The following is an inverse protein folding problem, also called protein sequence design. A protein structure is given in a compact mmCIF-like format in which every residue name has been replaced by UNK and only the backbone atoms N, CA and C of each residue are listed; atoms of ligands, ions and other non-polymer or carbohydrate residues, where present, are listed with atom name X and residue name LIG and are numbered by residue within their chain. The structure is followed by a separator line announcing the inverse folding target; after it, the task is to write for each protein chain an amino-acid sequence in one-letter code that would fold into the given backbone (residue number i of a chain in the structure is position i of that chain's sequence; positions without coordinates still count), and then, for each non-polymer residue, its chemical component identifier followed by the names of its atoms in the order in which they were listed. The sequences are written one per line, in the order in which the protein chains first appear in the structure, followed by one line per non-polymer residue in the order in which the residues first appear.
data_IF_611158628587
#
_entry.id   IF_611158628587
#
_cell.length_a   1.000
_cell.length_b   1.000
_cell.length_c   1.000
_cell.angle_alpha   90.00
_cell.angle_beta   90.00
_cell.angle_gamma   90.00
#
_symmetry.space_group_name_H-M   'P 1'
#
loop_
_entity.id
_entity.type
_entity.pdbx_description
1 polymer ?
#
# COMPACT_ATOMS: atom_id res chain seq x y z
N UNK A 1 -11.18 18.65 4.50
CA UNK A 1 -12.08 18.20 5.75
C UNK A 1 -10.98 18.05 6.78
N UNK A 2 -10.00 17.66 7.75
CA UNK A 2 -9.81 16.60 8.33
C UNK A 2 -10.56 15.61 9.24
N UNK A 3 -10.20 14.24 9.01
CA UNK A 3 -11.49 13.55 9.56
C UNK A 3 -10.75 13.04 11.04
N UNK A 4 -12.00 12.35 11.69
CA UNK A 4 -11.74 12.09 12.93
C UNK A 4 -10.44 11.03 13.33
N UNK A 5 -10.22 10.15 11.93
CA UNK A 5 -8.98 8.91 12.25
C UNK A 5 -7.48 9.73 11.89
N UNK A 6 -7.74 10.92 10.71
CA UNK A 6 -6.37 11.66 10.95
C UNK A 6 -6.04 12.34 12.25
N UNK A 7 -7.36 13.09 12.65
CA UNK A 7 -6.86 13.81 13.64
C UNK A 7 -6.33 13.12 15.54
N UNK A 8 -7.04 11.72 14.89
CA UNK A 8 -6.36 10.33 15.92
C UNK A 8 -5.11 10.14 15.55
N UNK A 9 -4.36 9.87 14.58
CA UNK A 9 -3.55 9.95 14.14
C UNK A 9 -2.20 11.22 14.65
N UNK A 10 -2.65 12.12 14.46
CA UNK A 10 -1.84 12.86 14.37
C UNK A 10 -1.66 13.60 15.88
N UNK A 11 -3.01 12.99 17.13
CA UNK A 11 -2.90 12.79 18.34
C UNK A 11 -1.47 12.19 18.64
N UNK A 12 -1.82 10.79 18.21
CA UNK A 12 -0.94 9.56 19.00
C UNK A 12 0.41 10.14 18.28
N UNK A 13 0.83 10.63 17.10
CA UNK A 13 2.76 11.14 16.50
C UNK A 13 2.61 12.55 17.38
N UNK A 14 1.99 12.88 18.01
CA UNK A 14 2.63 14.21 18.95
C UNK A 14 3.06 13.44 20.05
N UNK A 15 1.96 12.24 20.81
CA UNK A 15 2.69 11.59 22.10
C UNK A 15 3.75 10.93 21.71
N UNK A 16 4.30 9.92 20.79
CA UNK A 16 5.17 9.55 20.66
C UNK A 16 6.39 10.27 20.31
N UNK A 17 5.97 11.89 19.74
CA UNK A 17 7.43 11.98 19.85
C UNK A 17 8.07 12.17 21.24
N UNK A 18 7.21 12.61 22.21
CA UNK A 18 7.48 12.73 23.87
C UNK A 18 8.27 11.52 24.79
N UNK A 19 7.52 10.47 24.07
CA UNK A 19 8.04 8.98 24.37
C UNK A 19 9.39 9.22 24.76
N UNK A 20 10.28 8.99 25.16
CA UNK A 20 11.55 8.32 25.73
C UNK A 20 11.55 6.59 24.46
N UNK A 21 12.94 6.67 23.61
CA UNK A 21 13.06 5.78 22.61
C UNK A 21 11.99 5.99 21.83
N UNK A 22 10.88 6.73 21.98
CA UNK A 22 9.45 6.81 21.11
C UNK A 22 9.95 6.62 19.37
N UNK A 23 8.79 5.67 18.69
CA UNK A 23 9.08 5.62 17.45
C UNK A 23 8.63 7.10 16.54
N UNK A 24 8.18 8.61 17.72
CA UNK A 24 8.00 9.62 17.21
C UNK A 24 8.95 9.58 16.07
N UNK A 25 10.35 9.36 16.02
CA UNK A 25 11.66 9.82 15.54
C UNK A 25 11.26 9.38 14.01
N UNK A 26 10.77 8.52 13.86
CA UNK A 26 10.81 7.60 12.38
C UNK A 26 9.27 7.90 11.99
N UNK A 27 8.65 8.12 12.22
CA UNK A 27 7.60 8.26 11.87
C UNK A 27 6.85 10.06 11.59
N UNK A 28 6.61 10.40 10.36
CA UNK A 28 6.32 11.93 10.30
C UNK A 28 5.11 12.05 9.16
N UNK A 29 3.86 12.37 9.91
CA UNK A 29 3.27 13.54 8.61
C UNK A 29 3.62 13.90 7.63
N UNK A 30 3.44 14.04 6.32
CA UNK A 30 3.61 15.08 5.44
C UNK A 30 3.71 16.36 5.43
N UNK A 31 4.56 17.68 5.55
CA UNK A 31 3.74 18.82 5.88
C UNK A 31 2.47 19.65 4.83
N UNK A 32 2.87 19.33 3.73
CA UNK A 32 1.55 19.63 2.65
C UNK A 32 0.37 18.91 2.80
N UNK A 33 0.60 17.17 3.53
CA UNK A 33 -0.45 17.13 3.22
C UNK A 33 -0.69 15.92 4.50
N UNK A 34 -1.46 15.92 5.27
CA UNK A 34 -1.65 15.17 6.63
C UNK A 34 -2.39 13.48 6.49
N UNK A 35 -2.86 13.69 4.94
CA UNK A 35 -3.04 11.72 4.60
C UNK A 35 -2.01 11.33 4.40
N UNK A 36 -0.89 11.38 4.25
CA UNK A 36 0.73 11.45 3.86
C UNK A 36 1.26 11.30 4.70
N UNK A 37 2.38 10.24 5.13
CA UNK A 37 2.98 9.61 6.57
C UNK A 37 4.42 9.28 5.67
N UNK A 38 5.13 9.60 6.42
CA UNK A 38 6.58 9.16 5.94
C UNK A 38 7.29 8.30 7.56
N UNK A 39 7.81 7.26 6.54
CA UNK A 39 7.63 6.04 7.56
C UNK A 39 9.20 5.42 7.62
N UNK A 40 10.32 5.31 8.26
CA UNK A 40 11.49 4.65 8.49
C UNK A 40 11.18 3.48 9.27
N UNK A 41 11.13 2.11 8.88
CA UNK A 41 11.53 1.04 9.27
C UNK A 41 13.04 0.36 10.14
N UNK A 42 13.05 0.26 11.14
CA UNK A 42 14.09 -0.48 11.14
C UNK A 42 13.88 -2.25 11.43
N UNK A 43 14.36 -3.43 11.41
CA UNK A 43 14.03 -4.50 11.46
C UNK A 43 15.00 -4.67 13.73
N UNK A 44 15.07 -5.81 13.51
CA UNK A 44 15.18 -6.47 15.28
C UNK A 44 16.46 -6.00 15.55
N UNK A 45 17.44 -5.56 14.44
CA UNK A 45 18.80 -5.70 15.06
C UNK A 45 19.33 -4.18 14.97
N UNK A 46 18.30 -3.42 13.99
CA UNK A 46 18.73 -1.58 13.66
C UNK A 46 19.44 -1.49 12.48
N UNK A 47 19.86 -2.86 11.90
CA UNK A 47 21.00 -3.08 10.59
C UNK A 47 19.95 -2.06 9.43
N UNK A 48 18.98 -2.88 8.97
CA UNK A 48 18.30 -3.00 7.58
C UNK A 48 17.21 -1.46 8.21
N UNK A 49 17.70 -1.04 7.07
CA UNK A 49 16.76 0.33 7.08
C UNK A 49 15.57 0.40 6.12
N UNK A 50 14.48 0.62 5.59
CA UNK A 50 13.24 0.80 4.76
C UNK A 50 12.65 1.99 5.10
N UNK A 51 12.66 2.61 4.02
CA UNK A 51 11.55 4.07 3.98
C UNK A 51 10.72 3.82 3.27
N UNK A 52 9.34 3.90 3.84
CA UNK A 52 8.33 3.56 2.77
C UNK A 52 6.85 5.52 3.21
N UNK A 53 6.30 4.96 2.24
CA UNK A 53 4.92 6.17 2.31
C UNK A 53 3.99 5.53 2.27
N UNK A 54 3.01 6.09 3.39
CA UNK A 54 1.82 5.31 3.57
C UNK A 54 0.96 6.70 3.56
N UNK A 55 -0.34 6.80 2.52
CA UNK A 55 -1.39 7.72 2.53
C UNK A 55 -2.48 6.86 3.37
N UNK A 56 -3.13 7.41 4.35
CA UNK A 56 -4.44 7.23 5.03
C UNK A 56 -5.52 8.09 4.68
N UNK A 57 -6.44 7.14 4.61
CA UNK A 57 -7.70 8.00 4.04
C UNK A 57 -8.70 7.36 4.60
N UNK A 58 -9.89 7.81 4.24
CA UNK A 58 -11.19 6.92 4.79
C UNK A 58 -12.32 6.21 3.63
N UNK A 59 -13.06 5.61 3.52
CA UNK A 59 -13.81 5.34 1.97
C UNK A 59 -15.14 4.61 2.72
N UNK A 60 -16.11 5.09 2.95
CA UNK A 60 -17.22 4.45 3.51
C UNK A 60 -17.56 4.48 4.57
N UNK A 61 -16.47 5.31 5.76
CA UNK A 61 -16.23 5.10 7.17
C UNK A 61 -14.76 3.96 7.47
N UNK A 62 -14.56 3.32 6.84
CA UNK A 62 -13.30 3.16 6.85
C UNK A 62 -12.05 2.83 6.38
N UNK A 63 -10.97 3.12 7.76
CA UNK A 63 -9.65 3.15 7.02
C UNK A 63 -9.13 2.80 5.72
N UNK A 64 -8.34 3.39 4.91
CA UNK A 64 -7.88 2.83 3.89
C UNK A 64 -6.71 3.22 3.50
N UNK A 65 -5.55 2.57 3.75
CA UNK A 65 -4.23 2.40 3.91
C UNK A 65 -3.38 2.17 2.08
N UNK A 66 -2.64 3.53 1.90
CA UNK A 66 -2.23 2.66 0.56
C UNK A 66 -0.45 2.96 0.85
N UNK A 67 0.36 1.81 1.00
CA UNK A 67 2.00 1.98 1.00
C UNK A 67 2.57 1.92 -0.07
N UNK A 68 3.53 2.24 -0.17
CA UNK A 68 4.55 2.90 -0.93
C UNK A 68 6.25 2.62 -0.84
N UNK A 69 6.54 1.48 -1.19
CA UNK A 69 7.88 0.92 -0.79
C UNK A 69 8.91 2.03 -1.22
N UNK A 70 10.08 3.00 -0.80
CA UNK A 70 10.75 3.29 -1.41
C UNK A 70 12.56 3.07 -1.61
N UNK A 71 12.54 2.06 -0.68
CA UNK A 71 13.99 1.77 -0.69
C UNK A 71 14.07 0.31 -1.27
N UNK A 72 14.98 -0.43 -1.71
CA UNK A 72 14.93 -1.75 -2.42
C UNK A 72 14.69 -2.92 -1.42
N UNK A 73 14.06 -3.67 -1.55
CA UNK A 73 13.66 -4.93 -0.37
C UNK A 73 13.25 -6.07 -1.16
N UNK A 74 12.86 -6.89 -0.97
CA UNK A 74 12.40 -8.08 -1.58
C UNK A 74 11.19 -8.89 -1.65
N UNK A 75 10.42 -7.69 -0.68
CA UNK A 75 8.72 -7.35 -0.28
C UNK A 75 7.67 -6.96 -1.15
N UNK A 76 8.04 -6.01 -1.11
CA UNK A 76 6.99 -4.57 -2.04
C UNK A 76 8.09 -3.69 -3.44
N UNK A 77 7.24 -4.31 -4.39
CA UNK A 77 7.76 -3.47 -5.44
C UNK A 77 8.50 -2.21 -5.34
N UNK A 78 9.69 -1.76 -5.69
CA UNK A 78 10.41 -0.46 -5.65
C UNK A 78 9.54 0.40 -6.50
N UNK A 79 8.85 1.31 -5.24
CA UNK A 79 7.90 2.31 -5.94
C UNK A 79 6.41 2.23 -6.72
N UNK A 80 6.03 0.97 -6.49
CA UNK A 80 4.35 0.64 -6.62
C UNK A 80 3.97 1.16 -5.33
N UNK A 81 2.51 1.48 -5.77
CA UNK A 81 1.65 1.14 -4.57
C UNK A 81 1.07 0.20 -4.28
N UNK A 82 1.05 -0.38 -3.24
CA UNK A 82 0.56 -1.74 -2.24
C UNK A 82 -0.44 -1.04 -1.46
N UNK A 83 -1.63 -1.92 -2.16
CA UNK A 83 -3.23 -1.21 -0.70
C UNK A 83 -2.71 -2.18 0.52
N UNK A 84 -3.28 -2.01 1.38
CA UNK A 84 -2.41 -2.73 2.60
C UNK A 84 -3.87 -2.63 3.84
N UNK A 85 -5.28 -3.88 2.92
CA UNK A 85 -5.86 -3.88 3.88
C UNK A 85 -5.86 -4.88 5.05
N UNK A 86 -4.67 -5.62 5.49
CA UNK A 86 -4.15 -6.18 6.85
C UNK A 86 -4.15 -4.83 7.75
N UNK A 87 -3.24 -3.81 7.08
CA UNK A 87 -2.67 -2.57 7.99
C UNK A 87 -3.82 -1.48 7.91
N UNK A 88 -4.89 -1.40 7.35
CA UNK A 88 -5.97 -0.77 7.70
C UNK A 88 -7.03 -1.22 8.63
N UNK A 89 -7.09 -2.80 8.84
CA UNK A 89 -7.62 -3.04 9.68
C UNK A 89 -6.90 -3.05 11.32
N UNK A 90 -5.62 -2.92 11.35
CA UNK A 90 -4.78 -2.57 12.62
C UNK A 90 -5.37 -1.06 12.72
N UNK A 91 -5.69 -0.33 12.01
CA UNK A 91 -6.35 1.50 12.57
C UNK A 91 -7.96 1.16 13.10
N UNK A 92 -8.23 0.50 12.47
CA UNK A 92 -10.16 0.12 12.90
C UNK A 92 -10.20 -0.56 14.25
N UNK A 93 -8.88 -1.23 14.68
CA UNK A 93 -8.90 -2.25 15.64
C UNK A 93 -8.44 -1.20 17.24
N UNK A 94 -8.42 0.10 16.52
CA UNK A 94 -7.75 0.98 18.12
C UNK A 94 -6.39 0.65 18.07
N UNK A 95 -5.31 0.10 17.39
CA UNK A 95 -4.01 -0.21 17.32
C UNK A 95 -3.44 1.27 16.86
N UNK A 96 -4.37 2.23 16.69
CA UNK A 96 -3.69 3.74 16.39
C UNK A 96 -2.04 3.73 15.31
N UNK A 97 -1.85 4.96 15.54
CA UNK A 97 -0.62 5.38 14.98
C UNK A 97 0.69 4.09 15.08
N UNK A 98 1.10 3.88 16.18
CA UNK A 98 2.03 2.45 16.89
C UNK A 98 1.40 1.17 16.45
N UNK A 99 0.51 1.23 16.73
CA UNK A 99 -0.24 -0.39 15.61
C UNK A 99 -0.21 -0.38 14.29
N UNK A 100 -0.33 0.63 13.54
CA UNK A 100 0.05 0.60 12.19
C UNK A 100 1.54 0.62 11.91
N UNK A 101 2.46 1.31 12.28
CA UNK A 101 3.94 1.60 11.95
C UNK A 101 4.34 -0.26 12.47
N UNK A 102 4.09 -1.04 13.52
CA UNK A 102 4.35 -2.63 14.23
C UNK A 102 4.10 -3.47 12.87
N UNK A 103 2.72 -2.97 12.86
CA UNK A 103 2.09 -3.97 11.47
C UNK A 103 2.64 -4.09 10.19
N UNK A 104 3.35 -2.55 9.77
CA UNK A 104 4.10 -2.05 8.69
C UNK A 104 5.43 -2.79 8.68
N UNK A 105 6.09 -2.90 9.54
CA UNK A 105 7.41 -3.17 9.78
C UNK A 105 7.29 -4.47 10.17
N UNK A 106 6.28 -5.49 10.50
CA UNK A 106 5.85 -6.97 10.48
C UNK A 106 5.95 -7.17 8.88
N UNK A 107 4.80 -6.92 8.18
CA UNK A 107 5.17 -7.21 6.97
C UNK A 107 6.46 -7.09 6.27
N UNK A 108 7.27 -5.78 6.37
CA UNK A 108 8.39 -6.27 5.19
C UNK A 108 10.01 -7.00 6.39
N UNK A 109 9.70 -6.50 7.49
CA UNK A 109 10.78 -7.89 8.17
C UNK A 109 10.45 -8.81 8.72
N UNK A 110 9.27 -9.50 8.57
CA UNK A 110 8.67 -10.90 8.47
C UNK A 110 9.60 -11.75 7.16
N UNK A 111 10.33 -11.74 6.39
CA UNK A 111 10.94 -12.14 5.11
C UNK A 111 12.39 -11.95 4.80
N UNK A 112 12.87 -12.73 4.61
CA UNK A 112 14.80 -12.95 4.20
C UNK A 112 14.36 -11.88 3.20
N UNK A 113 15.53 -10.89 3.31
CA UNK A 113 15.54 -9.82 2.37
C UNK A 113 17.16 -10.13 1.20
N UNK A 114 17.07 -9.73 0.57
CA UNK A 114 18.59 -10.07 -0.93
C UNK A 114 19.19 -9.04 -0.20
N UNK A 115 18.36 -7.96 -0.31
CA UNK A 115 19.56 -6.60 -0.04
C UNK A 115 20.44 -6.65 0.67
N UNK A 116 21.61 -5.85 1.31
CA UNK A 116 21.87 -5.35 1.70
C UNK A 116 21.87 -4.65 2.75
N UNK A 117 21.94 -4.78 4.22
CA UNK A 117 22.04 -3.66 5.17
C UNK A 117 22.38 -2.20 4.49
N UNK A 118 23.78 -2.65 3.90
CA UNK A 118 24.52 -0.85 3.91
C UNK A 118 23.60 -0.48 2.00
N UNK A 119 23.45 -1.50 1.24
CA UNK A 119 22.71 -1.24 0.26
C UNK A 119 21.50 -0.43 0.78
N UNK A 120 20.10 -0.43 1.59
CA UNK A 120 19.44 -0.17 1.66
C UNK A 120 19.84 1.22 2.67
N UNK A 121 20.56 1.25 3.80
CA UNK A 121 20.70 2.81 3.94
C UNK A 121 21.31 3.79 3.16
N UNK A 122 22.66 3.24 1.83
CA UNK A 122 22.71 4.02 1.32
C UNK A 122 21.98 4.34 0.46
N UNK A 123 21.03 3.53 -0.07
CA UNK A 123 19.58 4.11 -1.22
C UNK A 123 18.74 5.27 -0.28
N UNK A 124 17.88 5.30 0.62
CA UNK A 124 17.34 6.13 1.51
C UNK A 124 18.36 7.26 1.57
N UNK A 125 19.69 7.28 1.90
CA UNK A 125 20.65 8.85 1.71
C UNK A 125 20.84 9.84 0.68
N UNK A 126 21.19 8.51 -0.82
CA UNK A 126 21.54 9.40 -1.74
C UNK A 126 20.14 9.48 -2.57
N UNK A 127 19.41 8.54 -3.01
CA UNK A 127 18.42 8.36 -4.00
C UNK A 127 16.85 8.45 -3.69
N UNK A 128 16.64 8.87 -1.88
CA UNK A 128 15.39 9.36 -1.45
C UNK A 128 15.43 10.79 -0.64
N UNK A 129 14.77 11.59 -2.38
CA UNK A 129 15.00 12.87 -1.38
C UNK A 129 14.19 13.25 -0.21
N UNK A 130 13.03 12.80 -0.47
CA UNK A 130 11.98 12.93 0.38
C UNK A 130 12.31 12.20 2.24
N UNK A 131 13.20 11.41 1.63
CA UNK A 131 13.80 10.89 3.07
C UNK A 131 14.60 11.68 3.91
N UNK A 132 15.48 12.53 3.00
CA UNK A 132 16.67 13.48 3.55
C UNK A 132 15.95 14.89 4.09
N UNK A 133 14.79 15.05 3.26
CA UNK A 133 14.36 16.47 4.06
C UNK A 133 13.21 15.94 5.28
N UNK A 134 12.51 14.76 5.38
CA UNK A 134 11.51 14.61 6.55
C UNK A 134 12.55 13.76 7.37
N UNK A 135 13.52 13.65 7.31
CA UNK A 135 14.57 12.71 8.53
C UNK A 135 16.42 13.11 8.04
N UNK A 136 16.44 14.60 8.19
CA UNK A 136 17.76 14.88 7.80
C UNK A 136 18.88 14.34 9.18
N UNK A 137 18.43 14.30 10.56
CA UNK A 137 19.11 14.14 11.34
C UNK A 137 19.44 12.39 11.33
N UNK A 138 18.82 11.62 10.11
CA UNK A 138 19.30 10.16 10.06
C UNK A 138 20.14 10.24 9.03
N UNK A 139 20.56 11.16 7.85
CA UNK A 139 21.63 11.26 7.39
C UNK A 139 23.20 11.59 7.62
N UNK A 140 23.43 12.06 8.89
CA UNK A 140 24.55 12.33 9.91
C UNK A 140 25.67 10.79 9.62
N UNK A 141 25.50 9.80 9.41
CA UNK A 141 26.76 9.01 9.19
C UNK A 141 27.11 8.83 7.69
N UNK A 142 28.36 8.75 7.57
CA UNK A 142 29.17 8.17 6.66
C UNK A 142 28.64 7.15 5.87
N UNK A 143 28.62 7.19 4.57
CA UNK A 143 28.43 6.23 3.78
C UNK A 143 29.08 5.22 3.34
N UNK A 144 29.38 4.04 3.54
CA UNK A 144 30.46 3.18 2.81
C UNK A 144 30.67 3.24 1.66
N UNK A 145 31.61 2.90 1.07
CA UNK A 145 32.08 2.89 -0.41
C UNK A 145 31.44 1.68 -0.96
N UNK A 146 31.33 0.65 0.11
CA UNK A 146 30.60 -0.29 -1.08
C UNK A 146 28.48 -0.14 -0.79
N UNK A 147 28.18 0.84 -0.05
CA UNK A 147 27.04 0.94 -0.29
C UNK A 147 26.54 2.27 -1.41
N UNK A 148 27.76 2.92 -1.69
CA UNK A 148 27.46 3.39 -2.77
C UNK A 148 27.83 2.88 -4.02
N UNK A 149 28.94 1.80 -4.33
CA UNK A 149 28.71 1.08 -5.18
C UNK A 149 27.49 -0.24 -5.57
N UNK A 150 26.85 -0.64 -4.22
CA UNK A 150 25.75 -1.25 -4.52
C UNK A 150 24.77 -0.11 -5.31
N UNK A 151 25.03 1.01 -4.60
CA UNK A 151 23.51 1.73 -5.54
C UNK A 151 23.55 2.45 -6.68
N UNK A 152 25.68 2.31 -7.30
CA UNK A 152 25.04 2.56 -8.38
C UNK A 152 25.15 1.62 -9.14
N UNK A 153 25.48 0.30 -9.02
CA UNK A 153 25.34 -1.07 -9.65
C UNK A 153 23.74 -1.20 -9.83
N UNK A 154 22.73 -1.31 -8.65
CA UNK A 154 21.35 -1.38 -9.02
C UNK A 154 20.61 -0.30 -9.60
N UNK A 155 20.75 0.73 -9.64
CA UNK A 155 20.71 1.79 -10.64
C UNK A 155 21.14 1.14 -11.97
N UNK A 156 21.92 0.74 -12.28
CA UNK A 156 22.36 0.93 -13.72
C UNK A 156 21.64 -0.52 -14.12
N UNK A 157 21.24 -1.49 -13.47
CA UNK A 157 20.92 -2.77 -13.64
C UNK A 157 19.03 -2.55 -13.93
N UNK A 158 18.31 -1.87 -12.88
CA UNK A 158 16.91 -1.63 -12.58
C UNK A 158 16.43 -0.58 -13.49
N UNK A 159 17.72 0.32 -14.06
CA UNK A 159 17.59 1.44 -14.87
C UNK A 159 16.92 1.13 -15.92
N UNK A 160 17.29 0.17 -16.60
CA UNK A 160 17.15 -0.66 -17.65
C UNK A 160 15.26 -1.54 -17.93
N UNK A 161 15.24 -2.08 -16.96
CA UNK A 161 13.88 -2.72 -16.66
C UNK A 161 12.95 -1.76 -16.74
N UNK A 162 12.84 -0.33 -16.68
CA UNK A 162 11.58 0.44 -16.39
C UNK A 162 11.12 0.90 -17.59
N UNK A 163 12.29 0.45 -18.79
CA UNK A 163 11.92 0.30 -20.49
C UNK A 163 11.17 -1.23 -20.87
N UNK A 164 11.41 -2.11 -20.09
CA UNK A 164 10.23 -2.78 -20.15
C UNK A 164 10.35 -4.07 -19.01
N UNK A 165 8.57 -4.34 -18.63
CA UNK A 165 8.24 -4.87 -17.18
C UNK A 165 8.39 -5.78 -16.53
N UNK A 166 7.61 -6.67 -16.02
CA UNK A 166 6.95 -7.24 -15.37
C UNK A 166 8.26 -8.60 -14.14
N UNK A 167 8.08 -8.45 -12.51
CA UNK A 167 8.10 -9.47 -12.27
C UNK A 167 7.04 -9.12 -10.56
N UNK A 168 7.44 -10.95 -10.46
CA UNK A 168 7.39 -10.77 -8.62
C UNK A 168 5.86 -11.64 -8.29
N UNK A 169 5.59 -13.04 -8.01
CA UNK A 169 4.91 -13.23 -7.73
C UNK A 169 4.76 -13.84 -6.04
N UNK A 170 4.87 -12.75 -4.96
CA UNK A 170 4.97 -13.96 -3.63
C UNK A 170 4.10 -12.73 -2.84
N UNK A 171 3.35 -11.49 -3.38
CA UNK A 171 2.36 -10.64 -2.96
C UNK A 171 1.16 -11.03 -2.98
N UNK A 172 1.14 -12.39 -1.97
CA UNK A 172 -0.47 -13.11 -2.03
C UNK A 172 -1.47 -12.17 -1.20
N UNK A 173 -0.83 -11.34 -0.28
CA UNK A 173 -1.63 -10.33 1.13
C UNK A 173 -2.09 -8.83 0.53
N UNK A 174 -0.95 -8.26 -0.61
CA UNK A 174 -0.85 -6.87 -1.16
C UNK A 174 -1.23 -7.27 -2.41
N UNK A 175 -2.30 -6.57 -2.57
CA UNK A 175 -2.76 -6.46 -4.12
C UNK A 175 -1.57 -4.97 -4.49
N UNK A 176 -1.08 -4.90 -5.59
CA UNK A 176 -0.61 -3.65 -6.24
C UNK A 176 -1.77 -3.05 -7.32
N UNK A 177 -1.65 -1.82 -6.81
CA UNK A 177 -2.21 -1.14 -7.23
C UNK A 177 -1.87 -0.39 -8.38
N UNK A 178 -1.80 -0.93 -9.75
CA UNK A 178 -1.12 -0.89 -10.98
C UNK A 178 -2.10 0.45 -11.59
N UNK A 179 -1.80 1.68 -11.26
CA UNK A 179 -2.62 3.26 -12.12
C UNK A 179 -1.65 3.56 -13.03
N UNK A 180 -1.50 3.14 -13.96
CA UNK A 180 -0.60 3.30 -15.30
C UNK A 180 -1.89 4.72 -15.42
N UNK A 181 -1.11 5.92 -15.60
CA UNK A 181 -1.68 7.40 -16.13
C UNK A 181 -3.24 7.63 -16.63
N UNK A 182 -3.61 8.36 -15.60
CA UNK A 182 -4.73 9.28 -16.05
C UNK A 182 -6.01 8.66 -15.57
N UNK A 183 -6.16 8.70 -14.34
CA UNK A 183 -7.49 8.93 -13.39
C UNK A 183 -7.08 9.89 -12.11
N UNK A 184 -8.20 10.64 -11.96
CA UNK A 184 -8.44 11.81 -10.48
C UNK A 184 -9.25 10.94 -9.41
N UNK A 185 -9.43 9.46 -9.66
CA UNK A 185 -9.91 8.63 -9.02
C UNK A 185 -9.12 7.32 -8.57
N UNK A 186 -8.81 7.48 -7.20
CA UNK A 186 -8.02 6.08 -6.66
C UNK A 186 -9.03 4.94 -6.28
N UNK A 187 -9.17 4.36 -7.79
CA UNK A 187 -10.17 3.01 -8.16
C UNK A 187 -8.08 1.89 -8.03
N UNK A 188 -8.11 1.34 -6.71
CA UNK A 188 -7.33 -0.01 -6.79
C UNK A 188 -7.64 -0.32 -5.70
N UNK A 189 -8.58 -0.65 -5.17
CA UNK A 189 -9.10 -1.98 -3.81
C UNK A 189 -10.74 -2.47 -3.55
N UNK A 190 -11.29 -2.97 -4.89
CA UNK A 190 -12.49 -3.81 -4.66
C UNK A 190 -12.29 -5.15 -4.92
N UNK A 191 -12.33 -5.80 -3.96
CA UNK A 191 -12.45 -6.75 -3.69
C UNK A 191 -12.39 -7.87 -2.07
N UNK A 192 -13.91 -8.71 -1.69
CA UNK A 192 -14.61 -8.67 -2.78
C UNK A 192 -15.94 -8.91 -1.44
N UNK A 193 -17.34 -8.31 -1.69
CA UNK A 193 -18.36 -8.56 -1.41
C UNK A 193 -19.87 -8.22 -2.38
N UNK A 194 -19.80 -9.15 -3.60
CA UNK A 194 -21.06 -8.86 -3.93
C UNK A 194 -20.98 -9.15 -5.57
N UNK A 195 -20.01 -10.39 -5.45
CA UNK A 195 -20.18 -11.44 -6.53
C UNK A 195 -21.09 -12.20 -6.31
N UNK A 196 -21.84 -12.33 -6.18
CA UNK A 196 -23.56 -13.50 -5.78
C UNK A 196 -24.58 -12.60 -6.72
N UNK A 197 -24.30 -11.47 -7.22
CA UNK A 197 -26.11 -10.46 -7.37
C UNK A 197 -26.04 -10.26 -8.82
N UNK A 198 -24.73 -10.15 -9.45
CA UNK A 198 -25.09 -10.09 -11.14
C UNK A 198 -24.81 -10.73 -12.13
N UNK A 199 -24.89 -12.24 -11.91
CA UNK A 199 -24.98 -13.14 -12.93
C UNK A 199 -26.35 -13.30 -13.88
N UNK A 200 -27.10 -12.79 -13.13
CA UNK A 200 -28.54 -12.93 -13.58
C UNK A 200 -28.99 -11.55 -14.76
N UNK A 201 -28.39 -10.76 -15.33
CA UNK A 201 -28.61 -9.73 -15.94
C UNK A 201 -28.26 -9.62 -17.10
N UNK A 202 -27.34 -10.26 -17.81
CA UNK A 202 -26.37 -9.93 -18.89
C UNK A 202 -26.51 -11.00 -20.09
N UNK A 203 -28.09 -11.95 -20.00
CA UNK A 203 -27.95 -12.83 -21.20
C UNK A 203 -29.41 -12.39 -22.00
N UNK A 204 -29.81 -10.92 -21.97
CA UNK A 204 -30.86 -10.86 -22.97
C UNK A 204 -30.51 -9.79 -23.58
N UNK A 205 -29.38 -9.77 -24.48
CA UNK A 205 -29.18 -8.60 -25.83
C UNK A 205 -28.49 -8.93 -26.72
N UNK A 206 -28.76 -10.35 -27.44
CA UNK A 206 -28.37 -10.72 -28.59
C UNK A 206 -29.90 -11.20 -29.41
N UNK A 207 -30.20 -10.66 -30.50
CA UNK A 207 -31.46 -11.13 -30.91
C UNK A 207 -31.98 -12.17 -31.50
N UNK A 208 -33.20 -13.06 -30.99
CA UNK A 208 -33.34 -14.00 -31.75
C UNK A 208 -35.33 -13.58 -31.98
N UNK A 209 -35.89 -12.86 -32.83
CA UNK A 209 -37.57 -13.22 -32.90
C UNK A 209 -38.23 -14.24 -32.99
N UNK A 210 -38.81 -14.88 -31.51
CA UNK A 210 -39.69 -16.17 -31.72
C UNK A 210 -41.57 -15.33 -31.65
N UNK A 211 -42.18 -16.38 -32.28
CA UNK A 211 -43.40 -15.71 -32.66
C UNK A 211 -44.61 -15.15 -31.23
N UNK A 212 -45.71 -14.39 -31.44
CA UNK A 212 -46.41 -13.95 -30.56
C UNK A 212 -47.45 -15.23 -30.33
N UNK A 213 -47.42 -16.19 -29.19
CA UNK A 213 -48.64 -16.75 -29.33
C UNK A 213 -48.44 -18.56 -28.94
N UNK A 214 -47.59 -18.37 -26.91
CA UNK A 214 -47.62 -19.32 -26.82
C UNK A 214 -47.64 -18.82 -24.38
N UNK A 215 -48.99 -18.53 -24.31
CA UNK A 215 -48.60 -17.96 -23.30
C UNK A 215 -50.28 -17.80 -22.50
N UNK A 216 -51.39 -18.88 -22.94
CA UNK A 216 -52.68 -19.03 -22.32
C UNK A 216 -53.04 -20.39 -22.13
N UNK A 217 -51.92 -21.42 -22.91
CA UNK A 217 -52.77 -22.75 -22.48
C UNK A 217 -51.77 -23.24 -21.17
N UNK A 218 -51.17 -22.62 -20.34
CA UNK A 218 -50.39 -23.33 -19.09
C UNK A 218 -51.59 -23.35 -18.16
N UNK A 219 -51.96 -21.98 -18.11
CA UNK A 219 -52.71 -21.29 -17.40
C UNK A 219 -53.99 -21.78 -17.24
N UNK A 220 -54.70 -22.96 -18.12
CA UNK A 220 -55.86 -23.37 -18.02
C UNK A 220 -56.05 -25.03 -17.73
N UNK A 221 -54.46 -25.65 -18.26
CA UNK A 221 -54.10 -26.90 -17.25
C UNK A 221 -54.31 -27.07 -15.88
N UNK A 222 -54.31 -25.99 -14.95
CA UNK A 222 -53.71 -25.70 -13.49
C UNK A 222 -55.71 -25.58 -13.06
N UNK A 223 -56.53 -25.06 -13.47
CA UNK A 223 -57.70 -25.24 -13.39
C UNK A 223 -58.77 -26.51 -13.20
N UNK A 224 -58.49 -27.77 -13.67
CA UNK A 224 -59.35 -28.84 -14.19
C UNK A 224 -58.51 -30.37 -13.67
N UNK A 225 -57.54 -30.23 -12.60
CA UNK A 225 -56.64 -31.38 -12.03
C UNK A 225 -57.47 -30.63 -10.55
#
# INVERSE_FOLDING_TARGET
MVSALIRGLLRDWKRMQYAEGGLGRWIRPQENNVHVWHLVLYDGMGEREIYCMCYVGERGGAPVVVLRSCTPNSYVPLQRNVCGAPVARELAGGGGLAGLYRRVAGLFFGVAHRESAELMRAWNRVVCREFRAQFGALCGGALSATGLAQVREYLAEHGRERAGGAFGARAAELVACDGGARSADTQACDSETDAGARAAKRQRAAGRAVPRGACEEEARRRRRA
#
